data_IF_355068731907
#
_entry.id   IF_355068731907
#
_cell.length_a   1.000
_cell.length_b   1.000
_cell.length_c   1.000
_cell.angle_alpha   90.00
_cell.angle_beta   90.00
_cell.angle_gamma   90.00
#
_symmetry.space_group_name_H-M   'P 1'
#
loop_
_entity.id
_entity.type
_entity.pdbx_description
1 polymer ?
#
# COMPACT_ATOMS: atom_id res chain seq x y z
N UNK A 1 -2.85 16.13 49.34
CA UNK A 1 -3.08 14.61 49.16
C UNK A 1 -1.64 14.13 48.43
N UNK A 2 -0.47 13.87 48.59
CA UNK A 2 0.87 14.07 47.78
C UNK A 2 1.73 13.39 48.23
N UNK A 3 1.50 11.99 48.80
CA UNK A 3 2.92 11.35 49.83
C UNK A 3 2.46 9.83 49.36
N UNK A 4 2.40 9.27 48.52
CA UNK A 4 2.19 7.69 48.25
C UNK A 4 3.22 7.63 46.68
N UNK A 5 4.16 8.61 46.21
CA UNK A 5 5.03 8.64 44.65
C UNK A 5 6.60 7.75 45.22
N UNK A 6 6.73 7.54 46.61
CA UNK A 6 7.99 7.20 46.80
C UNK A 6 8.53 5.63 46.63
N UNK A 7 7.36 5.03 46.57
CA UNK A 7 7.68 3.34 46.16
C UNK A 7 7.50 2.95 44.98
N UNK A 8 7.82 3.18 43.83
CA UNK A 8 7.78 2.93 42.40
C UNK A 8 9.30 2.13 42.14
N UNK A 9 9.32 0.71 42.27
CA UNK A 9 10.41 0.21 41.65
C UNK A 9 10.40 0.46 40.44
N UNK A 10 12.25 0.64 39.84
CA UNK A 10 12.66 0.90 39.22
C UNK A 10 12.51 0.05 37.82
N UNK A 11 11.19 -0.08 37.41
CA UNK A 11 10.79 -0.60 35.62
C UNK A 11 9.31 -0.32 35.50
N UNK A 12 8.79 0.75 35.75
CA UNK A 12 7.50 1.19 35.44
C UNK A 12 7.01 1.71 34.25
N UNK A 13 7.94 0.98 33.19
CA UNK A 13 7.35 1.74 31.90
C UNK A 13 5.55 1.29 31.84
N UNK A 14 4.44 2.95 31.74
CA UNK A 14 3.89 1.78 31.35
C UNK A 14 2.93 0.91 30.28
N UNK A 15 2.17 -0.19 30.87
CA UNK A 15 1.94 -1.50 30.19
C UNK A 15 1.71 -0.96 28.88
N UNK A 16 1.59 -1.38 27.76
CA UNK A 16 0.87 -0.92 26.37
C UNK A 16 -0.60 -0.90 27.02
N UNK A 17 -1.32 -1.38 27.35
CA UNK A 17 -2.45 -2.08 27.37
C UNK A 17 -3.33 -0.68 28.69
N UNK A 18 -2.59 0.07 29.68
CA UNK A 18 -2.75 1.13 30.27
C UNK A 18 -2.60 1.93 29.85
N UNK A 19 -1.56 2.63 28.49
CA UNK A 19 -1.81 3.41 27.54
C UNK A 19 -2.86 3.55 27.00
N UNK A 20 -3.48 2.54 26.61
CA UNK A 20 -4.84 2.31 26.07
C UNK A 20 -5.98 2.49 26.44
N UNK A 21 -6.02 2.91 27.72
CA UNK A 21 -7.33 2.69 28.80
C UNK A 21 -7.89 1.43 29.10
N UNK A 22 -7.72 -0.01 28.82
CA UNK A 22 -8.08 -1.25 28.59
C UNK A 22 -7.60 -2.17 30.00
N UNK A 23 -8.48 -2.73 30.13
CA UNK A 23 -7.48 -3.80 30.92
C UNK A 23 -7.15 -4.73 30.19
N UNK A 24 -5.94 -5.56 30.88
CA UNK A 24 -5.39 -6.64 30.58
C UNK A 24 -6.27 -7.44 29.61
N UNK A 25 -7.27 -7.81 29.92
CA UNK A 25 -8.16 -9.16 29.39
C UNK A 25 -8.82 -8.50 28.14
N UNK A 26 -9.41 -7.40 28.15
CA UNK A 26 -9.91 -6.51 26.62
C UNK A 26 -8.49 -6.21 26.01
N UNK A 27 -7.57 -6.06 26.83
CA UNK A 27 -6.32 -5.63 25.53
C UNK A 27 -5.84 -7.54 24.73
N UNK A 28 -6.12 -8.27 25.54
CA UNK A 28 -5.34 -9.38 24.84
C UNK A 28 -6.56 -10.09 23.87
N UNK A 29 -7.83 -9.96 23.95
CA UNK A 29 -8.52 -9.81 23.38
C UNK A 29 -9.31 -9.03 21.92
N UNK A 30 -8.82 -7.56 21.96
CA UNK A 30 -9.00 -6.46 20.81
C UNK A 30 -7.36 -7.18 20.10
N UNK A 31 -5.96 -7.14 20.62
CA UNK A 31 -4.67 -7.72 19.74
C UNK A 31 -5.24 -9.21 19.93
N UNK A 32 -6.20 -9.96 19.86
CA UNK A 32 -6.17 -11.15 19.24
C UNK A 32 -5.91 -11.42 17.92
N UNK A 33 -4.55 -11.84 17.32
CA UNK A 33 -4.74 -12.15 15.67
C UNK A 33 -6.26 -13.40 14.99
N UNK A 34 -6.49 -12.57 14.51
CA UNK A 34 -8.27 -13.21 13.87
C UNK A 34 -7.41 -13.52 12.43
N UNK A 35 -8.71 -14.16 11.53
CA UNK A 35 -8.62 -14.27 10.31
C UNK A 35 -8.74 -13.23 9.00
N UNK A 36 -8.88 -12.17 9.60
CA UNK A 36 -8.99 -10.46 8.96
C UNK A 36 -7.65 -10.27 9.00
N UNK A 37 -6.72 -10.16 9.98
CA UNK A 37 -5.26 -9.82 10.26
C UNK A 37 -4.74 -10.54 9.27
N UNK A 38 -4.81 -12.21 8.99
CA UNK A 38 -4.26 -13.21 8.18
C UNK A 38 -4.13 -12.72 6.75
N UNK A 39 -5.65 -12.57 6.42
CA UNK A 39 -6.22 -11.86 5.17
C UNK A 39 -4.85 -10.50 4.68
N UNK A 40 -4.92 -9.54 5.56
CA UNK A 40 -4.57 -8.80 5.69
C UNK A 40 -3.22 -8.51 5.29
N UNK A 41 -2.00 -9.83 5.83
CA UNK A 41 -0.93 -10.35 5.61
C UNK A 41 -0.90 -10.75 4.63
N UNK A 42 -1.40 -11.64 3.90
CA UNK A 42 -1.50 -12.08 2.47
C UNK A 42 -1.47 -10.72 1.47
N UNK A 43 -2.70 -10.59 1.61
CA UNK A 43 -2.93 -9.38 0.67
C UNK A 43 -1.58 -8.40 0.34
N UNK A 44 -0.79 -8.06 1.88
CA UNK A 44 0.46 -7.23 1.76
C UNK A 44 1.26 -7.48 0.71
N UNK A 45 1.41 -9.02 1.22
CA UNK A 45 2.91 -9.70 0.59
C UNK A 45 2.56 -10.57 -0.55
N UNK A 46 1.20 -10.73 -1.05
CA UNK A 46 1.07 -10.60 -2.26
C UNK A 46 0.97 -9.37 -3.61
N UNK A 47 1.27 -8.46 -2.84
CA UNK A 47 1.30 -6.86 -3.78
C UNK A 47 2.73 -6.65 -3.45
N UNK A 48 3.45 -7.30 -2.71
CA UNK A 48 5.19 -6.75 -2.40
C UNK A 48 5.94 -7.87 -3.22
N UNK A 49 5.48 -9.03 -3.56
CA UNK A 49 6.13 -10.02 -4.63
C UNK A 49 5.67 -9.52 -5.78
N UNK A 50 4.63 -9.52 -6.08
CA UNK A 50 4.51 -8.76 -6.82
C UNK A 50 4.90 -9.24 -8.72
N UNK A 51 4.50 -8.73 -9.83
CA UNK A 51 5.02 -8.92 -11.28
C UNK A 51 6.65 -8.54 -11.21
N UNK A 52 7.04 -7.63 -10.19
CA UNK A 52 8.77 -7.33 -10.20
C UNK A 52 9.37 -8.28 -10.19
N UNK A 53 8.69 -9.50 -9.11
CA UNK A 53 10.28 -10.91 -8.76
C UNK A 53 10.26 -11.70 -10.29
N UNK A 54 9.47 -11.72 -11.10
CA UNK A 54 9.66 -12.72 -12.62
C UNK A 54 10.29 -12.21 -13.27
N UNK A 55 10.09 -10.81 -13.22
CA UNK A 55 11.52 -9.70 -14.16
C UNK A 55 12.32 -9.37 -13.89
N UNK A 56 12.93 -9.67 -12.47
CA UNK A 56 14.09 -9.33 -11.32
C UNK A 56 15.24 -10.11 -12.60
N UNK A 57 15.25 -11.27 -12.69
CA UNK A 57 16.45 -11.42 -12.98
C UNK A 57 16.50 -10.61 -14.93
N UNK A 58 15.82 -10.43 -15.32
CA UNK A 58 15.66 -9.94 -16.92
C UNK A 58 16.49 -8.44 -16.75
N UNK A 59 15.76 -7.80 -15.66
CA UNK A 59 16.09 -6.13 -15.62
C UNK A 59 18.03 -6.46 -14.75
N UNK A 60 17.98 -7.59 -14.15
CA UNK A 60 19.56 -7.17 -13.53
C UNK A 60 20.40 -7.62 -14.58
N UNK A 61 19.93 -8.74 -15.36
CA UNK A 61 20.61 -9.06 -16.80
C UNK A 61 20.99 -7.53 -17.81
N UNK A 62 20.33 -6.75 -17.69
CA UNK A 62 20.28 -5.71 -18.63
C UNK A 62 21.41 -4.76 -17.96
N UNK A 63 21.21 -4.18 -16.40
CA UNK A 63 21.29 -3.16 -15.59
C UNK A 63 22.28 -3.20 -14.73
N UNK A 64 22.91 -5.07 -15.07
CA UNK A 64 24.01 -5.33 -14.20
C UNK A 64 23.97 -5.69 -12.78
N UNK A 65 24.33 -6.95 -12.47
CA UNK A 65 24.27 -7.57 -11.23
C UNK A 65 24.96 -6.33 -9.54
N UNK A 66 25.94 -5.87 -10.26
CA UNK A 66 26.51 -5.25 -8.84
C UNK A 66 25.89 -3.65 -8.55
N UNK A 67 25.61 -3.39 -10.16
CA UNK A 67 24.50 -1.93 -9.90
C UNK A 67 23.10 -2.21 -8.85
N UNK A 68 22.51 -3.32 -9.55
CA UNK A 68 21.64 -3.78 -8.62
C UNK A 68 21.50 -4.16 -6.99
N UNK A 69 22.85 -4.86 -6.90
CA UNK A 69 23.17 -5.05 -5.52
C UNK A 69 23.33 -3.58 -4.61
N UNK A 70 24.19 -2.86 -5.22
CA UNK A 70 24.61 -1.34 -4.53
C UNK A 70 22.89 -0.90 -4.26
N UNK A 71 22.53 -0.62 -5.52
CA UNK A 71 21.16 0.04 -5.45
C UNK A 71 20.00 -0.70 -3.94
N UNK A 72 20.01 -2.20 -4.24
CA UNK A 72 19.50 -2.29 -2.81
C UNK A 72 19.77 -2.49 -1.76
N UNK A 73 21.14 -2.37 -1.36
CA UNK A 73 21.89 -1.77 -0.29
C UNK A 73 21.36 -0.83 0.27
N UNK A 74 21.08 0.53 -0.99
CA UNK A 74 20.93 1.21 -0.32
C UNK A 74 19.19 1.98 -0.72
N UNK A 75 18.46 0.68 -1.36
CA UNK A 75 16.98 1.25 -1.26
C UNK A 75 16.02 0.83 -0.52
N UNK A 76 16.65 -0.33 0.22
CA UNK A 76 15.93 -0.82 1.40
C UNK A 76 16.06 -0.42 2.62
N UNK A 77 17.17 0.14 3.35
CA UNK A 77 16.93 0.98 4.52
C UNK A 77 16.07 2.41 4.51
N UNK A 78 15.92 2.93 2.63
CA UNK A 78 14.49 4.13 2.47
C UNK A 78 13.54 3.61 2.66
N UNK A 79 13.29 2.51 2.07
CA UNK A 79 12.40 1.67 1.98
C UNK A 79 11.24 1.61 3.58
N UNK A 80 12.57 1.02 3.88
CA UNK A 80 11.80 0.81 5.85
C UNK A 80 11.58 1.96 6.62
N UNK A 81 12.42 3.18 6.29
CA UNK A 81 12.47 4.44 6.90
C UNK A 81 10.97 4.98 6.54
N UNK A 82 10.35 5.00 4.95
CA UNK A 82 9.24 5.30 4.46
C UNK A 82 8.35 4.33 5.08
N UNK A 83 8.10 3.55 5.63
CA UNK A 83 7.18 2.63 5.46
C UNK A 83 7.24 2.83 6.72
N UNK A 84 7.86 3.07 8.02
CA UNK A 84 7.73 3.14 9.31
C UNK A 84 6.80 4.44 9.49
N UNK A 85 7.46 5.62 8.91
CA UNK A 85 6.80 7.17 8.31
C UNK A 85 5.49 6.68 8.23
N UNK A 86 4.62 5.80 7.44
CA UNK A 86 3.24 5.81 7.27
C UNK A 86 2.35 4.81 8.34
N UNK A 87 3.28 4.02 9.22
CA UNK A 87 2.63 3.64 10.24
C UNK A 87 2.82 4.17 11.37
N UNK A 88 3.49 5.16 11.32
CA UNK A 88 3.57 6.10 12.77
C UNK A 88 2.71 7.38 12.44
N UNK A 89 2.51 7.68 10.84
CA UNK A 89 1.40 8.75 10.60
C UNK A 89 0.00 8.26 10.90
N UNK A 90 -0.06 7.39 10.52
CA UNK A 90 -1.28 6.65 10.73
C UNK A 90 -1.80 5.70 12.00
N UNK A 91 -0.81 5.25 13.13
CA UNK A 91 -1.02 5.47 14.52
C UNK A 91 -1.67 6.70 15.16
N UNK A 92 -0.54 7.90 15.20
CA UNK A 92 -0.95 8.75 15.93
C UNK A 92 -2.45 9.31 14.96
N UNK A 93 -2.81 9.36 14.31
CA UNK A 93 -4.21 9.85 13.73
C UNK A 93 -5.61 9.37 14.12
N UNK A 94 -6.11 10.55 15.59
CA UNK A 94 -6.90 10.20 15.58
C UNK A 94 -8.59 10.08 15.29
N UNK A 95 -8.17 10.81 13.82
CA UNK A 95 -9.73 10.38 12.90
C UNK A 95 -9.35 9.34 11.58
N UNK A 96 -10.13 8.44 11.33
CA UNK A 96 -10.22 7.77 10.37
C UNK A 96 -10.47 8.42 9.20
N UNK A 97 -9.69 9.26 8.67
CA UNK A 97 -9.90 10.36 7.16
C UNK A 97 -8.86 9.85 6.31
N UNK A 98 -9.12 9.85 4.79
CA UNK A 98 -8.33 9.81 4.22
C UNK A 98 -6.80 10.14 4.22
N UNK A 99 -5.66 9.27 4.33
CA UNK A 99 -4.31 9.53 3.92
C UNK A 99 -3.83 11.34 3.55
N UNK A 100 -4.44 11.52 2.74
CA UNK A 100 -4.24 13.28 1.80
C UNK A 100 -5.10 13.99 2.68
N UNK A 101 -6.00 13.82 4.07
CA UNK A 101 -6.64 14.49 4.88
C UNK A 101 -6.15 14.50 6.12
N UNK A 102 -4.86 13.43 6.49
CA UNK A 102 -4.22 13.60 7.62
C UNK A 102 -3.49 14.50 7.56
N UNK A 103 -2.38 13.85 6.13
CA UNK A 103 -1.41 14.78 6.17
C UNK A 103 -1.47 16.47 5.97
N UNK A 104 -2.80 16.56 5.26
CA UNK A 104 -2.96 18.15 5.63
C UNK A 104 -3.44 18.81 7.31
N UNK A 105 -3.83 17.63 7.91
CA UNK A 105 -3.80 17.79 8.87
C UNK A 105 -2.74 18.49 9.78
N UNK A 106 -1.46 17.75 9.72
CA UNK A 106 -0.14 17.97 10.18
C UNK A 106 0.59 19.18 9.19
N UNK A 107 0.34 19.49 7.99
CA UNK A 107 1.05 20.33 7.16
C UNK A 107 0.36 21.68 6.81
N UNK A 108 -0.98 21.64 7.13
CA UNK A 108 -1.32 22.82 6.67
C UNK A 108 -2.19 22.74 5.71
N UNK A 109 -3.01 23.97 5.51
CA UNK A 109 -4.43 23.82 4.20
C UNK A 109 -3.65 23.49 2.96
N UNK A 110 -2.42 24.64 2.99
CA UNK A 110 -1.78 24.83 1.70
C UNK A 110 -1.34 23.70 0.91
N UNK A 111 -0.46 23.33 1.76
CA UNK A 111 0.35 22.10 1.49
C UNK A 111 -0.48 20.67 1.41
N UNK A 112 -1.39 20.81 2.17
CA UNK A 112 -2.44 19.17 2.21
C UNK A 112 -3.21 19.58 0.88
N UNK A 113 -3.81 20.42 -0.06
CA UNK A 113 -3.91 20.33 -1.12
C UNK A 113 -3.13 19.87 -2.22
N UNK A 114 -1.50 20.88 -1.90
CA UNK A 114 0.03 20.67 -3.08
C UNK A 114 0.19 19.14 -2.91
N UNK A 115 0.02 17.86 -1.82
CA UNK A 115 0.42 16.61 -1.60
C UNK A 115 -1.02 16.13 -2.17
N UNK A 116 -2.42 16.71 -1.91
CA UNK A 116 -3.78 16.27 -2.31
C UNK A 116 -3.57 15.87 -4.41
N UNK A 117 -3.09 16.77 -5.05
CA UNK A 117 -2.76 16.90 -5.95
C UNK A 117 -2.33 16.06 -6.65
N UNK A 118 -0.83 15.77 -6.06
CA UNK A 118 0.33 15.06 -6.30
C UNK A 118 0.13 13.74 -6.14
N UNK A 119 -0.61 13.05 -5.16
CA UNK A 119 -1.48 11.76 -4.53
C UNK A 119 -2.10 11.52 -5.91
N UNK A 120 -3.13 12.62 -6.24
CA UNK A 120 -4.27 12.00 -7.36
C UNK A 120 -3.35 12.08 -8.70
N UNK A 121 -2.68 12.83 -9.16
CA UNK A 121 -1.26 12.69 -9.86
C UNK A 121 -1.18 11.12 -10.06
N UNK A 122 -0.01 10.99 -8.92
CA UNK A 122 0.50 9.82 -8.79
C UNK A 122 -0.60 8.31 -8.76
N UNK A 123 -1.91 8.45 -8.35
CA UNK A 123 -2.91 7.35 -8.67
C UNK A 123 -3.51 7.01 -9.83
N UNK A 124 -3.24 8.06 -10.85
CA UNK A 124 -3.89 8.06 -12.45
C UNK A 124 -2.56 7.47 -12.48
N UNK A 125 -1.57 8.08 -12.40
CA UNK A 125 0.10 7.22 -13.41
C UNK A 125 -0.23 5.59 -12.97
N UNK A 126 -0.39 5.22 -11.97
CA UNK A 126 -0.24 4.30 -11.29
C UNK A 126 -1.18 2.88 -12.02
N UNK A 127 -2.47 3.90 -12.12
CA UNK A 127 -3.01 2.96 -13.08
C UNK A 127 -3.36 2.83 -14.13
N UNK A 128 -2.89 4.12 -14.76
CA UNK A 128 -2.63 4.15 -16.30
C UNK A 128 -1.08 2.71 -16.90
N UNK A 129 0.05 3.03 -15.43
CA UNK A 129 1.13 2.06 -16.10
C UNK A 129 1.11 0.64 -16.35
N UNK A 130 0.14 0.10 -14.69
CA UNK A 130 -0.54 -1.19 -15.00
C UNK A 130 -1.57 -1.91 -15.75
N UNK A 131 -2.30 -1.03 -16.18
CA UNK A 131 -2.91 -1.25 -17.68
C UNK A 131 -2.18 -1.25 -18.96
N UNK A 132 -0.62 -0.63 -19.01
CA UNK A 132 -0.37 -0.97 -20.16
C UNK A 132 0.66 -2.48 -20.08
N UNK A 133 1.32 -2.23 -18.73
CA UNK A 133 2.12 -3.55 -18.38
C UNK A 133 0.78 -4.56 -18.64
N UNK A 134 0.12 -4.75 -18.43
CA UNK A 134 -0.80 -5.60 -18.78
C UNK A 134 -1.35 -5.78 -19.71
N UNK A 135 -1.74 -4.63 -20.72
CA UNK A 135 -1.64 -5.19 -22.26
C UNK A 135 -0.52 -5.28 -23.17
N UNK A 136 0.48 -4.97 -22.67
CA UNK A 136 1.48 -5.22 -23.26
C UNK A 136 2.29 -6.69 -23.01
N UNK A 137 1.96 -7.06 -22.29
CA UNK A 137 2.13 -8.57 -22.12
C UNK A 137 1.11 -9.48 -22.23
N UNK A 138 -0.26 -9.32 -22.44
CA UNK A 138 -1.43 -9.71 -23.03
C UNK A 138 -1.50 -10.09 -24.45
N UNK A 139 -0.64 -9.01 -25.33
CA UNK A 139 -0.19 -8.35 -26.62
C UNK A 139 0.67 -9.63 -26.95
N UNK A 140 1.95 -10.21 -26.16
CA UNK A 140 3.09 -10.87 -26.48
C UNK A 140 2.35 -12.33 -25.87
N UNK A 141 1.62 -12.83 -25.57
CA UNK A 141 1.15 -13.91 -25.18
C UNK A 141 -0.03 -14.20 -26.40
N UNK A 142 -1.17 -13.38 -27.02
CA UNK A 142 -1.65 -13.38 -27.94
C UNK A 142 -0.79 -13.52 -29.10
N UNK A 143 0.40 -12.69 -29.21
CA UNK A 143 1.28 -13.29 -30.09
C UNK A 143 2.05 -14.25 -30.40
N UNK A 144 2.14 -15.12 -29.32
CA UNK A 144 3.22 -16.47 -29.37
C UNK A 144 1.97 -17.54 -29.23
N UNK A 145 0.59 -17.17 -29.06
CA UNK A 145 -0.22 -18.52 -29.71
C UNK A 145 -1.25 -18.41 -30.98
N UNK A 146 -0.48 -17.12 -31.76
CA UNK A 146 -0.81 -17.35 -33.28
C UNK A 146 -2.40 -17.06 -33.72
N UNK A 147 -3.15 -16.32 -32.29
CA UNK A 147 -4.58 -15.97 -32.71
C UNK A 147 -4.35 -14.59 -33.37
N UNK A 148 -3.43 -13.53 -33.90
CA UNK A 148 -3.57 -12.02 -34.11
C UNK A 148 -2.22 -12.03 -35.10
N UNK A 149 -2.54 -11.94 -36.70
CA UNK A 149 -1.73 -11.43 -37.22
C UNK A 149 -1.18 -9.67 -37.74
N UNK A 150 -2.17 -9.08 -36.85
CA UNK A 150 -1.30 -7.73 -37.05
C UNK A 150 -1.41 -6.75 -35.47
N UNK A 151 -0.44 -6.13 -35.06
CA UNK A 151 -0.41 -5.51 -33.79
C UNK A 151 -1.50 -4.60 -33.85
N UNK A 152 -2.31 -5.03 -33.02
CA UNK A 152 -3.22 -4.54 -32.06
C UNK A 152 -2.72 -3.11 -30.67
N UNK A 153 -1.36 -3.37 -31.20
CA UNK A 153 -0.38 -2.19 -29.65
C UNK A 153 -0.61 -1.15 -30.77
N UNK A 154 -0.53 -0.80 -31.91
CA UNK A 154 -0.99 0.51 -32.51
C UNK A 154 -2.38 1.38 -32.26
N UNK A 155 -3.09 1.03 -32.08
CA UNK A 155 -4.12 1.46 -32.11
C UNK A 155 -4.36 2.02 -30.39
N UNK A 156 -3.97 3.27 -30.05
CA UNK A 156 -4.35 4.66 -29.23
C UNK A 156 -5.86 3.60 -28.38
N UNK A 157 -6.95 3.55 -29.62
CA UNK A 157 -8.32 3.11 -28.73
C UNK A 157 -8.35 1.82 -28.03
N UNK A 158 -7.63 0.70 -27.99
CA UNK A 158 -7.49 -0.41 -27.26
C UNK A 158 -6.60 0.20 -26.27
N UNK A 159 -5.19 0.77 -25.96
CA UNK A 159 -5.27 1.30 -24.14
C UNK A 159 -6.39 1.65 -23.98
N UNK A 160 -6.84 2.66 -24.77
CA UNK A 160 -8.00 3.90 -24.05
C UNK A 160 -9.21 2.85 -23.79
N UNK A 161 -9.50 2.20 -24.51
CA UNK A 161 -10.65 1.26 -23.95
C UNK A 161 -10.48 -0.17 -22.50
N UNK A 162 -9.17 -0.31 -22.33
CA UNK A 162 -8.85 -1.21 -21.33
C UNK A 162 -8.42 -0.20 -20.35
N UNK A 163 -7.48 0.87 -19.99
CA UNK A 163 -7.51 1.93 -19.09
C UNK A 163 -9.18 2.37 -18.96
N UNK A 164 -10.29 2.51 -19.48
CA UNK A 164 -11.50 2.77 -19.16
C UNK A 164 -12.13 1.49 -18.55
N UNK A 165 -11.65 0.75 -18.91
CA UNK A 165 -12.53 -0.55 -18.14
C UNK A 165 -11.87 -0.68 -17.08
N UNK A 166 -10.75 -0.69 -16.71
CA UNK A 166 -10.29 -0.81 -15.45
C UNK A 166 -10.23 0.09 -14.47
N UNK A 167 -10.48 1.60 -15.32
CA UNK A 167 -11.08 2.42 -14.20
C UNK A 167 -12.50 2.12 -13.68
N UNK A 168 -13.15 1.74 -14.61
CA UNK A 168 -14.73 1.17 -14.10
C UNK A 168 -14.46 0.59 -12.99
N UNK A 169 -14.03 -1.00 -13.83
CA UNK A 169 -13.76 -2.01 -12.64
C UNK A 169 -13.37 -1.13 -10.96
N UNK A 170 -12.21 -0.29 -11.31
CA UNK A 170 -11.55 -0.07 -9.63
C UNK A 170 -12.91 0.68 -9.18
N UNK A 171 -13.49 1.05 -10.00
CA UNK A 171 -14.82 2.06 -8.87
C UNK A 171 -15.60 1.22 -8.36
N UNK A 172 -16.48 -0.29 -9.47
CA UNK A 172 -16.40 -1.12 -8.99
C UNK A 172 -16.78 -1.90 -7.69
N UNK A 173 -15.20 -2.09 -7.47
CA UNK A 173 -14.75 -2.91 -6.36
C UNK A 173 -14.24 -2.29 -5.50
N UNK A 174 -14.07 -0.62 -5.41
CA UNK A 174 -14.45 0.37 -3.99
C UNK A 174 -15.63 0.17 -3.50
N UNK A 175 -16.62 0.42 -4.32
CA UNK A 175 -18.31 -0.35 -3.89
C UNK A 175 -18.15 -1.48 -3.41
N UNK A 176 -18.25 -2.08 -4.06
CA UNK A 176 -17.48 -3.59 -3.47
C UNK A 176 -17.12 -4.41 -2.33
N UNK A 177 -15.63 -3.71 -2.21
CA UNK A 177 -15.19 -3.60 -1.44
C UNK A 177 -15.10 -3.07 0.32
N UNK A 178 -16.13 -1.91 0.06
CA UNK A 178 -16.70 -0.99 0.92
C UNK A 178 -17.64 -1.77 1.76
N UNK A 179 -18.84 -2.86 0.77
CA UNK A 179 -19.83 -3.62 1.10
C UNK A 179 -19.28 -4.23 1.95
N UNK A 180 -18.36 -4.93 1.14
CA UNK A 180 -17.92 -6.63 2.34
C UNK A 180 -17.01 -6.21 3.36
N UNK A 181 -16.43 -4.95 3.28
CA UNK A 181 -15.78 -5.01 4.69
C UNK A 181 -16.82 -4.70 5.71
N UNK A 182 -18.11 -4.12 5.13
CA UNK A 182 -19.09 -3.71 5.74
C UNK A 182 -20.09 -5.35 6.50
N UNK A 183 -19.82 -5.92 5.70
CA UNK A 183 -20.49 -7.77 5.45
C UNK A 183 -19.76 -8.65 6.55
N UNK A 184 -18.29 -8.18 6.53
CA UNK A 184 -16.88 -8.91 7.31
C UNK A 184 -16.85 -8.49 8.80
N UNK A 185 -17.49 -7.32 9.14
CA UNK A 185 -17.40 -6.72 11.01
C UNK A 185 -18.69 -7.24 11.45
#
# INVERSE_FOLDING_TARGET
MSENIQNLPLDSKPEIWEKAGMTQAEWKQAVKFDGVDIGWVVMSIGMAIGAGIVFLPVQVGIMGLWVFLLSSIIGYPAMYMFQKLFINTLAESKKCTDYPGVISGYLGKNWGVALGVLYFMMLVIWVLVYSLAVTNDSASYLHSFGVTESLMSENVFYGLGLSAYFLLSVVRVKNCCLNCLALWR
#
